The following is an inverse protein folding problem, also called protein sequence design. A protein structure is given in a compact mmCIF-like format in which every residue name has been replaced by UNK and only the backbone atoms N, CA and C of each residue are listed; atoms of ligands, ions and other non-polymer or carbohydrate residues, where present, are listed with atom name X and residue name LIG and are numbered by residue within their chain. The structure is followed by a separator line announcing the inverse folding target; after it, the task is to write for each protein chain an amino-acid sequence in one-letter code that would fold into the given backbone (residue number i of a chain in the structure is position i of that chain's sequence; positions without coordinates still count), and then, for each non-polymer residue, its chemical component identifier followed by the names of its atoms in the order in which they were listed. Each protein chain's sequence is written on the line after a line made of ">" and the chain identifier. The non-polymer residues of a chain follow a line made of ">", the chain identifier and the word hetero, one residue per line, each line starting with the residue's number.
data_IF_876243884354
#
_entry.id   IF_876243884354
#
_cell.length_a   1.000
_cell.length_b   1.000
_cell.length_c   1.000
_cell.angle_alpha   90.00
_cell.angle_beta   90.00
_cell.angle_gamma   90.00
#
_symmetry.space_group_name_H-M   'P 1'
#
loop_
_entity.id
_entity.type
_entity.pdbx_description
1 polymer ?
#
# COMPACT_ATOMS: atom_id res chain seq x y z
N UNK A 1 43.96 -17.24 12.34
CA UNK A 1 43.44 -16.12 12.60
C UNK A 1 42.34 -15.62 11.82
N UNK A 2 40.93 -15.80 12.62
CA UNK A 2 40.00 -15.22 11.06
C UNK A 2 39.41 -14.18 11.46
N UNK A 3 39.78 -13.20 10.62
CA UNK A 3 38.97 -11.62 11.09
C UNK A 3 37.59 -11.36 10.05
N UNK A 4 36.83 -11.14 11.45
CA UNK A 4 35.74 -10.80 10.78
C UNK A 4 35.28 -9.73 9.65
N UNK A 5 34.81 -10.67 8.12
CA UNK A 5 34.51 -9.41 7.86
C UNK A 5 32.93 -8.56 8.22
N UNK A 6 33.35 -7.50 8.96
CA UNK A 6 32.35 -6.33 8.97
C UNK A 6 31.98 -5.84 7.67
N UNK A 7 30.45 -6.31 7.20
CA UNK A 7 29.73 -5.92 6.37
C UNK A 7 29.29 -4.55 6.83
N UNK A 8 30.24 -3.11 6.69
CA UNK A 8 29.71 -2.13 6.57
C UNK A 8 29.00 -1.91 5.80
N UNK A 9 27.43 -1.58 6.13
CA UNK A 9 26.52 -1.12 5.66
C UNK A 9 26.71 0.56 5.93
N UNK A 10 27.12 0.77 4.41
CA UNK A 10 27.73 2.15 4.32
C UNK A 10 26.09 2.93 4.57
N UNK A 11 25.62 3.86 5.39
CA UNK A 11 24.07 4.93 5.08
C UNK A 11 24.20 5.84 3.76
N UNK A 12 23.75 5.24 2.73
CA UNK A 12 23.38 6.16 1.64
C UNK A 12 22.11 6.74 1.96
N UNK A 13 22.29 8.09 1.69
CA UNK A 13 21.33 9.27 2.05
C UNK A 13 20.36 9.34 0.88
N UNK A 14 19.20 8.62 1.30
CA UNK A 14 17.76 8.22 0.48
C UNK A 14 16.92 9.50 -0.11
N UNK A 15 17.95 10.22 -1.21
CA UNK A 15 17.65 11.96 -1.30
C UNK A 15 16.21 11.48 -2.57
N UNK A 16 15.74 10.30 -2.79
CA UNK A 16 14.29 10.21 -3.60
C UNK A 16 13.26 10.49 -2.32
N UNK A 17 13.81 10.27 -1.32
CA UNK A 17 12.51 11.42 -0.22
C UNK A 17 12.30 11.63 -0.27
N UNK A 18 13.18 13.04 -0.42
CA UNK A 18 13.05 14.27 -0.65
C UNK A 18 12.32 15.18 -1.72
N UNK A 19 12.26 14.09 -2.77
CA UNK A 19 11.58 14.52 -3.78
C UNK A 19 9.97 14.57 -4.20
N UNK A 20 8.84 14.12 -2.50
CA UNK A 20 8.27 13.97 -2.45
C UNK A 20 8.00 15.04 -1.43
N UNK A 21 7.42 16.50 -1.82
CA UNK A 21 6.99 17.34 -1.19
C UNK A 21 5.75 16.69 -0.94
N UNK A 22 5.28 16.76 0.40
CA UNK A 22 4.26 16.56 1.04
C UNK A 22 3.40 18.05 0.24
N UNK A 23 3.56 19.03 0.43
CA UNK A 23 2.54 20.37 -0.29
C UNK A 23 1.80 19.89 -1.15
N UNK A 24 2.40 18.89 -2.32
CA UNK A 24 2.01 18.72 -4.14
C UNK A 24 1.19 17.60 -3.53
N UNK A 25 1.13 16.61 -2.91
CA UNK A 25 0.14 16.05 -2.78
C UNK A 25 -1.01 15.97 -2.39
N UNK A 26 -2.51 15.75 -3.08
CA UNK A 26 -3.54 15.47 -2.71
C UNK A 26 -4.08 14.76 -1.99
N UNK A 27 -5.00 14.69 -0.97
CA UNK A 27 -4.86 14.18 0.41
C UNK A 27 -6.57 13.27 0.05
N UNK A 28 -6.86 12.08 -0.12
CA UNK A 28 -8.52 11.89 0.07
C UNK A 28 -8.58 10.13 0.70
N UNK A 29 -9.51 10.14 1.29
CA UNK A 29 -10.33 9.02 1.97
C UNK A 29 -10.94 7.96 1.41
N UNK A 30 -11.04 6.74 1.16
CA UNK A 30 -11.83 5.59 0.14
C UNK A 30 -11.99 4.80 1.73
N UNK A 31 -13.10 4.32 1.63
CA UNK A 31 -13.86 3.61 2.33
C UNK A 31 -14.98 2.61 1.94
N UNK A 32 -14.95 1.81 1.99
CA UNK A 32 -15.57 0.57 1.75
C UNK A 32 -15.34 -0.70 2.59
N UNK A 33 -16.98 -0.92 3.36
CA UNK A 33 -17.29 -1.51 4.60
C UNK A 33 -15.55 -1.20 5.43
N UNK A 34 -15.03 -2.55 5.49
CA UNK A 34 -14.53 -2.54 6.55
C UNK A 34 -12.58 -2.24 6.27
N UNK A 35 -12.75 -1.95 4.59
CA UNK A 35 -11.47 -1.36 3.75
C UNK A 35 -11.22 -0.06 4.10
N UNK A 36 -10.29 0.50 4.89
CA UNK A 36 -10.08 2.28 4.81
C UNK A 36 -9.19 2.57 5.11
N UNK A 37 -8.58 2.85 3.60
CA UNK A 37 -7.65 3.62 2.67
C UNK A 37 -7.55 5.19 3.52
N UNK A 38 -6.42 5.65 3.63
CA UNK A 38 -5.98 7.05 3.33
C UNK A 38 -4.84 7.41 2.59
N UNK A 39 -4.73 7.65 1.30
CA UNK A 39 -4.16 8.17 0.10
C UNK A 39 -3.71 9.61 -0.20
N UNK A 40 -2.78 9.58 -0.22
CA UNK A 40 -1.93 10.73 -0.90
C UNK A 40 -0.85 10.71 -2.43
N UNK A 41 -1.19 11.12 -3.22
CA UNK A 41 -1.35 11.68 -4.51
C UNK A 41 -1.12 12.55 -5.66
N UNK A 42 -0.02 12.88 -6.35
CA UNK A 42 0.20 14.24 -7.14
C UNK A 42 -1.16 14.45 -7.56
N UNK A 43 -2.05 13.70 -7.87
CA UNK A 43 -3.20 14.04 -8.48
C UNK A 43 -4.63 13.30 -8.12
N UNK A 44 -5.69 13.62 -8.41
CA UNK A 44 -6.92 13.19 -7.48
C UNK A 44 -6.99 12.02 -8.05
N UNK A 45 -7.24 10.67 -7.61
CA UNK A 45 -8.06 9.25 -7.93
C UNK A 45 -8.21 8.39 -7.17
N UNK A 46 -9.41 9.52 -5.86
CA UNK A 46 -10.35 8.71 -5.06
C UNK A 46 -11.53 7.86 -6.21
N UNK A 47 -11.54 8.64 -6.92
CA UNK A 47 -13.06 7.95 -8.47
C UNK A 47 -12.35 6.21 -8.50
N UNK A 48 -11.02 6.52 -9.67
CA UNK A 48 -10.51 5.20 -9.47
C UNK A 48 -9.91 4.14 -8.71
N UNK A 49 -9.49 4.43 -7.07
CA UNK A 49 -9.08 3.99 -6.01
C UNK A 49 -10.24 3.32 -5.40
N UNK A 50 -11.90 3.97 -5.41
CA UNK A 50 -12.92 3.16 -5.13
C UNK A 50 -13.25 2.29 -5.62
N UNK A 51 -13.12 2.77 -7.10
CA UNK A 51 -13.56 1.33 -8.41
C UNK A 51 -12.55 0.35 -7.77
N UNK A 52 -11.33 -0.04 -7.94
CA UNK A 52 -10.02 -0.78 -7.25
C UNK A 52 -10.85 -1.42 -6.38
N UNK A 53 -10.62 -0.44 -5.16
CA UNK A 53 -10.98 -1.19 -3.77
C UNK A 53 -12.47 -2.19 -4.48
N UNK A 54 -13.40 -1.63 -4.74
CA UNK A 54 -14.60 -2.44 -4.62
C UNK A 54 -14.13 -3.59 -5.65
N UNK A 55 -13.38 -3.54 -6.95
CA UNK A 55 -13.13 -4.71 -7.99
C UNK A 55 -12.37 -5.86 -6.78
N UNK A 56 -11.36 -5.67 -6.19
CA UNK A 56 -10.56 -6.19 -5.62
C UNK A 56 -11.53 -7.22 -4.06
N UNK A 57 -11.98 -6.15 -3.48
CA UNK A 57 -13.37 -6.96 -2.79
C UNK A 57 -13.98 -7.97 -2.81
N UNK A 58 -14.34 -8.09 -4.62
CA UNK A 58 -15.70 -8.21 -5.15
C UNK A 58 -14.74 -9.93 -5.33
N UNK A 59 -13.53 -9.81 -5.57
CA UNK A 59 -12.42 -10.93 -6.11
C UNK A 59 -12.46 -11.87 -5.05
N UNK A 60 -12.29 -11.27 -3.66
CA UNK A 60 -11.76 -12.16 -2.11
C UNK A 60 -13.31 -12.59 -2.09
N UNK A 61 -14.40 -11.54 -1.86
CA UNK A 61 -15.49 -12.14 -1.68
C UNK A 61 -15.90 -13.20 -2.19
N UNK A 62 -15.90 -13.06 -3.48
CA UNK A 62 -16.22 -14.31 -4.51
C UNK A 62 -15.72 -15.70 -4.46
N UNK A 63 -13.67 -15.68 -3.88
CA UNK A 63 -12.77 -15.94 -3.53
C UNK A 63 -13.65 -17.19 -2.02
N UNK A 64 -14.21 -16.43 -1.21
CA UNK A 64 -14.63 -16.94 0.31
C UNK A 64 -16.18 -17.38 -0.31
N UNK A 65 -16.86 -16.90 -0.86
CA UNK A 65 -17.90 -17.56 -1.42
C UNK A 65 -17.74 -18.65 -1.71
N UNK A 66 -16.92 -19.25 -3.01
CA UNK A 66 -16.64 -20.57 -3.49
C UNK A 66 -15.77 -21.29 -2.36
N UNK A 67 -14.66 -21.05 -1.64
CA UNK A 67 -14.09 -21.57 -0.58
C UNK A 67 -14.25 -21.22 0.61
N UNK A 68 -14.95 -21.78 1.38
CA UNK A 68 -15.70 -21.29 2.85
C UNK A 68 -14.25 -21.30 3.99
N UNK A 69 -13.83 -22.27 3.49
CA UNK A 69 -12.82 -22.30 4.43
C UNK A 69 -11.34 -21.45 4.48
N UNK A 70 -11.41 -20.98 3.59
CA UNK A 70 -10.37 -19.60 3.18
C UNK A 70 -10.73 -18.64 4.18
N UNK A 71 -11.89 -18.33 4.79
CA UNK A 71 -12.80 -17.32 5.46
C UNK A 71 -11.69 -16.92 6.87
N UNK A 72 -11.30 -18.43 7.48
CA UNK A 72 -10.56 -18.99 9.02
C UNK A 72 -9.70 -19.65 9.13
N UNK A 73 -8.99 -19.73 7.84
CA UNK A 73 -7.68 -20.48 7.98
C UNK A 73 -6.46 -18.76 7.93
#
# INVERSE_FOLDING_TARGET
>A
MISPQTNKIEYKERKYRNLIEGKDLISFQVKEAESDLYIRANQELSFYAQQMVSNFRKQIENYIYSYPLFKST
#
